data_IF_867351673024
#
_entry.id   IF_867351673024
#
_cell.length_a   1.000
_cell.length_b   1.000
_cell.length_c   1.000
_cell.angle_alpha   90.00
_cell.angle_beta   90.00
_cell.angle_gamma   90.00
#
_symmetry.space_group_name_H-M   'P 1'
#
loop_
_entity.id
_entity.type
_entity.pdbx_description
1 polymer ?
#
# COMPACT_ATOMS: atom_id res chain seq x y z
N UNK A 1 -17.58 -22.50 20.73
CA UNK A 1 -18.42 -21.00 19.87
C UNK A 1 -17.77 -19.64 20.29
N UNK A 2 -17.71 -19.30 22.23
CA UNK A 2 -17.57 -18.17 22.18
C UNK A 2 -15.86 -17.60 22.24
N UNK A 3 -15.34 -18.46 22.48
CA UNK A 3 -13.84 -18.54 22.60
C UNK A 3 -13.15 -18.24 21.27
N UNK A 4 -13.79 -18.70 20.21
CA UNK A 4 -13.66 -18.81 19.02
C UNK A 4 -13.70 -17.15 18.08
N UNK A 5 -14.61 -17.38 18.24
CA UNK A 5 -15.42 -15.28 18.07
C UNK A 5 -14.11 -14.63 18.99
N UNK A 6 -13.59 -14.67 20.14
CA UNK A 6 -13.01 -13.64 20.89
C UNK A 6 -11.50 -14.19 20.06
N UNK A 7 -10.80 -14.91 20.08
CA UNK A 7 -9.95 -15.12 19.13
C UNK A 7 -9.81 -14.57 18.13
N UNK A 8 -10.74 -14.75 16.84
CA UNK A 8 -10.75 -13.92 15.14
C UNK A 8 -11.50 -12.21 16.00
N UNK A 9 -11.50 -11.79 17.14
CA UNK A 9 -11.67 -10.12 17.27
C UNK A 9 -10.63 -10.15 17.76
N UNK A 10 -9.84 -10.53 18.68
CA UNK A 10 -8.43 -10.46 18.97
C UNK A 10 -7.32 -10.31 18.10
N UNK A 11 -7.52 -11.29 16.19
CA UNK A 11 -6.63 -10.92 15.71
C UNK A 11 -7.20 -9.82 14.63
N UNK A 12 -8.31 -9.70 14.45
CA UNK A 12 -8.49 -8.45 13.93
C UNK A 12 -8.34 -7.08 14.41
N UNK A 13 -7.99 -6.96 15.29
CA UNK A 13 -7.18 -5.48 16.67
C UNK A 13 -6.28 -5.72 16.37
N UNK A 14 -5.25 -6.78 16.48
CA UNK A 14 -3.54 -6.95 16.30
C UNK A 14 -3.17 -6.68 14.76
N UNK A 15 -3.82 -7.06 14.08
CA UNK A 15 -3.99 -6.66 12.31
C UNK A 15 -4.27 -5.36 12.84
N UNK A 16 -5.60 -4.25 12.52
CA UNK A 16 -5.84 -2.66 12.42
C UNK A 16 -4.70 -2.19 13.14
N UNK A 17 -4.38 -2.29 14.38
CA UNK A 17 -3.21 -1.34 15.17
C UNK A 17 -1.89 -2.07 14.00
N UNK A 18 -1.36 -2.94 13.37
CA UNK A 18 -0.53 -2.85 12.53
C UNK A 18 -0.38 -2.08 11.57
N UNK A 19 -1.55 -2.13 10.94
CA UNK A 19 -1.95 -1.63 9.54
C UNK A 19 -2.16 -0.07 10.16
N UNK A 20 -2.43 0.81 10.80
CA UNK A 20 -2.82 1.95 11.42
C UNK A 20 -1.63 2.27 11.42
N UNK A 21 -0.49 1.73 12.10
CA UNK A 21 1.06 1.79 12.72
C UNK A 21 1.76 2.36 11.23
N UNK A 22 1.74 0.93 10.45
CA UNK A 22 2.10 1.11 8.72
C UNK A 22 2.34 2.18 8.45
N UNK A 23 0.57 2.63 8.26
CA UNK A 23 0.26 4.08 7.93
C UNK A 23 0.66 5.10 8.36
N UNK A 24 0.67 5.14 9.61
CA UNK A 24 1.21 6.12 10.18
C UNK A 24 2.75 6.62 9.62
N UNK A 25 3.74 5.95 10.17
CA UNK A 25 5.04 5.80 9.54
C UNK A 25 5.12 5.76 7.88
N UNK A 26 4.65 5.78 7.34
CA UNK A 26 4.99 5.70 5.79
C UNK A 26 4.26 7.06 5.53
N UNK A 27 3.38 7.60 6.50
CA UNK A 27 2.19 9.42 5.82
C UNK A 27 3.92 10.37 6.45
N UNK A 28 4.57 9.81 7.58
CA UNK A 28 5.37 10.56 8.23
C UNK A 28 6.68 10.34 7.35
N UNK A 29 7.08 9.17 6.56
CA UNK A 29 8.00 9.39 5.61
C UNK A 29 8.03 9.78 4.59
N UNK A 30 6.52 9.68 4.45
CA UNK A 30 6.09 10.63 2.83
C UNK A 30 6.30 12.46 3.04
N UNK A 31 6.12 12.61 4.30
CA UNK A 31 6.47 14.14 4.71
C UNK A 31 7.35 14.58 4.76
N UNK A 32 8.30 13.45 5.18
CA UNK A 32 9.87 13.79 5.55
C UNK A 32 10.62 14.09 4.72
N UNK A 33 10.22 13.08 3.63
CA UNK A 33 11.20 13.00 1.98
C UNK A 33 10.50 14.01 1.21
N UNK A 34 9.44 15.00 1.41
CA UNK A 34 8.39 15.87 0.64
C UNK A 34 8.12 14.92 -0.87
N UNK A 35 7.48 13.78 -0.21
CA UNK A 35 6.92 12.96 -1.69
C UNK A 35 5.37 13.54 -1.77
N UNK A 36 4.81 13.59 -2.65
CA UNK A 36 3.67 13.96 -3.20
C UNK A 36 3.10 13.10 -4.45
N UNK A 37 2.06 12.95 -4.40
CA UNK A 37 1.05 12.71 -6.03
C UNK A 37 0.90 13.57 -6.87
N UNK A 38 1.17 13.71 -7.66
CA UNK A 38 0.63 14.58 -9.02
C UNK A 38 -0.54 14.29 -9.76
N UNK A 39 -1.48 15.51 -9.92
CA UNK A 39 -2.55 15.17 -10.76
C UNK A 39 -2.22 14.23 -12.06
N UNK A 40 -1.04 14.30 -12.81
CA UNK A 40 -0.68 13.47 -14.03
C UNK A 40 -0.63 11.92 -13.11
N UNK A 41 0.28 11.72 -12.18
CA UNK A 41 0.01 10.37 -11.86
C UNK A 41 -1.88 9.28 -11.15
N UNK A 42 -1.83 10.32 -10.23
CA UNK A 42 -3.65 9.91 -10.10
C UNK A 42 -4.24 9.90 -11.97
N UNK A 43 -4.32 10.76 -12.53
CA UNK A 43 -5.07 10.69 -13.66
C UNK A 43 -4.48 9.42 -14.73
N UNK A 44 -3.07 8.97 -14.81
CA UNK A 44 -2.91 8.22 -14.96
C UNK A 44 -3.02 6.76 -14.62
N UNK A 45 -3.33 7.03 -12.99
CA UNK A 45 -3.49 5.38 -12.58
C UNK A 45 -5.10 5.00 -12.59
N UNK A 46 -5.99 6.23 -12.85
CA UNK A 46 -7.68 6.16 -13.04
C UNK A 46 -7.98 5.76 -14.52
N UNK A 47 -7.29 6.19 -15.85
CA UNK A 47 -7.35 5.98 -16.96
C UNK A 47 -6.85 4.53 -16.99
N UNK A 48 -5.83 3.74 -16.51
CA UNK A 48 -5.89 2.58 -16.44
C UNK A 48 -6.64 2.20 -15.79
N UNK A 49 -7.42 2.12 -14.60
CA UNK A 49 -8.44 1.49 -13.79
C UNK A 49 -10.05 1.24 -14.40
N UNK A 50 -9.80 2.59 -15.29
CA UNK A 50 -10.76 2.48 -16.35
C UNK A 50 -10.64 1.97 -17.63
N UNK A 51 -10.21 1.83 -18.17
CA UNK A 51 -9.84 1.16 -19.51
C UNK A 51 -9.99 -0.69 -19.07
N UNK A 52 -9.35 -1.07 -17.92
CA UNK A 52 -9.63 -2.03 -17.02
C UNK A 52 -11.03 -2.73 -16.88
N UNK A 53 -11.93 -1.44 -16.70
CA UNK A 53 -13.58 -1.22 -16.00
C UNK A 53 -14.25 -1.20 -17.00
N UNK A 54 -14.07 -0.92 -18.28
CA UNK A 54 -14.35 -0.48 -19.54
C UNK A 54 -15.21 0.82 -19.45
N UNK A 55 -14.60 1.46 -18.93
CA UNK A 55 -14.98 3.05 -18.03
C UNK A 55 -14.13 4.08 -19.35
N UNK A 56 -15.14 5.49 -18.96
CA UNK A 56 -14.61 6.81 -19.16
C UNK A 56 -13.39 7.00 -18.33
N UNK A 57 -12.14 7.37 -18.67
CA UNK A 57 -11.63 7.82 -16.74
C UNK A 57 -12.01 9.15 -16.25
N UNK A 58 -12.54 10.11 -16.60
CA UNK A 58 -13.70 11.40 -16.31
C UNK A 58 -14.51 10.74 -15.89
N UNK A 59 -15.28 9.67 -16.08
CA UNK A 59 -16.67 9.26 -15.78
C UNK A 59 -16.31 8.21 -13.74
N UNK A 60 -15.33 7.81 -14.17
CA UNK A 60 -14.62 6.78 -13.02
C UNK A 60 -14.15 8.09 -12.23
N UNK A 61 -13.32 8.96 -12.62
CA UNK A 61 -12.99 9.91 -11.34
C UNK A 61 -13.70 10.60 -10.65
N UNK A 62 -15.23 10.96 -11.21
CA UNK A 62 -16.30 11.23 -11.11
C UNK A 62 -16.74 10.59 -9.57
N UNK A 63 -17.22 9.51 -10.17
CA UNK A 63 -17.16 8.22 -9.33
C UNK A 63 -16.51 8.36 -8.08
N UNK A 64 -15.40 8.19 -8.27
CA UNK A 64 -14.15 7.34 -6.87
C UNK A 64 -14.28 9.28 -6.14
N UNK A 65 -14.44 10.32 -6.71
CA UNK A 65 -14.33 11.26 -6.00
C UNK A 65 -15.81 11.43 -5.07
N UNK A 66 -16.71 10.59 -5.60
CA UNK A 66 -18.21 10.49 -4.81
C UNK A 66 -17.72 9.49 -3.86
N UNK A 67 -17.65 8.85 -4.07
CA UNK A 67 -17.47 7.07 -2.83
C UNK A 67 -16.29 7.32 -1.95
N UNK A 68 -15.41 8.61 -2.37
CA UNK A 68 -14.60 8.35 -1.36
C UNK A 68 -12.84 7.80 -1.95
N UNK A 69 -13.24 6.99 -3.27
CA UNK A 69 -11.89 5.65 -3.35
C UNK A 69 -10.89 6.74 -4.32
N UNK A 70 -11.22 7.73 -4.47
CA UNK A 70 -10.18 8.56 -4.99
C UNK A 70 -8.86 9.32 -4.08
N UNK A 71 -9.44 9.69 -2.76
CA UNK A 71 -8.56 10.02 -2.00
C UNK A 71 -8.19 8.83 -1.34
N UNK A 72 -8.45 7.46 -1.06
CA UNK A 72 -7.77 6.14 -0.81
C UNK A 72 -6.51 5.97 -1.99
N UNK A 73 -6.88 6.15 -3.18
CA UNK A 73 -6.24 5.82 -4.42
C UNK A 73 -4.75 6.76 -4.13
N UNK A 74 -5.31 7.80 -4.00
CA UNK A 74 -4.24 8.86 -3.85
C UNK A 74 -2.81 8.33 -2.57
N UNK A 75 -3.78 8.20 -1.06
CA UNK A 75 -3.02 7.62 -0.43
C UNK A 75 -1.96 6.89 -0.67
N UNK A 76 -2.55 5.07 -1.59
CA UNK A 76 -1.98 4.09 -1.53
C UNK A 76 -0.43 4.61 -2.80
N UNK A 77 -0.87 5.56 -3.71
CA UNK A 77 -0.13 6.24 -4.64
C UNK A 77 1.42 7.12 -3.80
N UNK A 78 1.01 7.92 -2.93
CA UNK A 78 1.64 7.84 -2.02
C UNK A 78 3.20 7.03 -0.95
N UNK A 79 1.94 5.98 -0.39
CA UNK A 79 3.03 4.90 0.30
C UNK A 79 3.76 4.21 -0.44
N UNK A 80 3.31 4.27 -1.59
CA UNK A 80 4.11 3.40 -3.05
C UNK A 80 5.07 4.09 -3.35
N UNK A 81 5.15 5.42 -3.37
CA UNK A 81 6.23 6.73 -3.37
C UNK A 81 7.16 6.61 -2.06
N UNK A 82 6.67 6.35 -1.24
CA UNK A 82 7.12 6.67 0.01
C UNK A 82 8.08 5.63 0.33
N UNK A 83 7.59 4.25 0.09
CA UNK A 83 8.44 3.11 -0.04
C UNK A 83 9.70 2.74 -0.86
N UNK A 84 9.07 3.82 -2.06
CA UNK A 84 10.13 3.94 -3.32
C UNK A 84 11.31 4.42 -2.51
N UNK A 85 11.16 5.53 -2.24
CA UNK A 85 12.00 6.45 -1.52
C UNK A 85 13.05 5.71 0.05
N UNK A 86 12.07 4.53 0.44
CA UNK A 86 13.13 4.07 1.10
C UNK A 86 13.95 3.02 1.07
N UNK A 87 13.67 2.18 -0.28
CA UNK A 87 14.31 1.68 -0.73
C UNK A 87 15.87 2.39 -1.53
N UNK A 88 15.60 3.50 -1.96
CA UNK A 88 16.90 4.16 -2.41
C UNK A 88 17.99 4.53 -1.66
N UNK A 89 17.57 4.03 -0.15
CA UNK A 89 18.62 4.65 0.42
C UNK A 89 18.84 3.28 1.84
N UNK A 90 17.88 2.24 1.40
CA UNK A 90 18.10 0.54 1.90
C UNK A 90 19.40 0.05 1.75
N UNK A 91 20.32 -0.56 2.73
CA UNK A 91 20.82 -1.55 2.59
C UNK A 91 20.29 -3.07 1.90
N UNK A 92 20.42 -2.99 1.13
CA UNK A 92 19.98 -4.48 0.42
C UNK A 92 21.36 -5.66 0.22
N UNK A 93 20.62 -6.98 0.61
CA UNK A 93 21.95 -7.79 0.62
C UNK A 93 21.08 -8.92 -0.15
N UNK A 94 21.66 -8.87 -1.77
CA UNK A 94 21.09 -10.42 -2.33
C UNK A 94 21.60 -11.57 -2.12
N UNK A 95 20.84 -12.41 -1.11
CA UNK A 95 20.74 -13.38 -0.70
C UNK A 95 20.48 -14.59 -2.27
N UNK A 96 21.53 -15.43 -2.38
CA UNK A 96 21.24 -16.54 -3.50
C UNK A 96 20.28 -17.96 -3.00
N UNK A 97 19.32 -18.13 -3.44
CA UNK A 97 18.31 -18.92 -2.87
C UNK A 97 18.67 -20.15 -2.66
N UNK A 98 19.58 -20.81 -3.76
CA UNK A 98 19.94 -21.90 -3.66
C UNK A 98 21.14 -22.61 -2.90
N UNK A 99 22.00 -21.65 -1.73
CA UNK A 99 22.21 -21.80 -0.37
C UNK A 99 21.66 -22.14 1.09
N UNK A 100 20.48 -21.13 1.10
CA UNK A 100 19.83 -21.62 2.49
C UNK A 100 18.90 -22.73 2.28
N UNK A 101 18.76 -24.09 1.44
CA UNK A 101 18.35 -24.75 1.24
C UNK A 101 19.16 -26.15 1.84
N UNK A 102 20.38 -25.70 2.12
CA UNK A 102 21.59 -26.76 2.49
C UNK A 102 21.83 -27.06 3.79
N UNK A 103 21.04 -26.05 4.71
CA UNK A 103 21.21 -25.77 6.24
C UNK A 103 19.91 -26.06 7.39
N UNK A 104 19.13 -26.47 6.55
CA UNK A 104 17.95 -26.95 7.05
C UNK A 104 17.72 -28.38 7.28
N UNK A 105 19.09 -29.28 7.03
CA UNK A 105 18.94 -30.81 7.44
C UNK A 105 19.72 -31.51 8.10
N UNK A 106 20.07 -31.37 9.22
CA UNK A 106 20.31 -32.31 10.67
C UNK A 106 19.85 -31.84 11.62
#
# INVERSE_FOLDING_TARGET
MEGNIERLRSGARDEAARDLKLFFILQKIANDTNVDVSEGELNGRIAMLAAQRGKRPEKLKQEMSKDGSLANLYVQLREQKAIDKILETAEVDEVDVKAAEGEKKD
#
